data_IF_166338557514
#
_entry.id   IF_166338557514
#
_cell.length_a   1.000
_cell.length_b   1.000
_cell.length_c   1.000
_cell.angle_alpha   90.00
_cell.angle_beta   90.00
_cell.angle_gamma   90.00
#
_symmetry.space_group_name_H-M   'P 1'
#
loop_
_entity.id
_entity.type
_entity.pdbx_description
1 polymer ?
#
# COMPACT_ATOMS: atom_id res chain seq x y z
N UNK A 1 -9.76 -28.94 -12.96
CA UNK A 1 -8.96 -28.13 -12.06
C UNK A 1 -7.99 -27.49 -13.12
N UNK A 2 -7.94 -26.28 -13.52
CA UNK A 2 -7.34 -25.31 -14.44
C UNK A 2 -6.95 -24.01 -13.42
N UNK A 3 -5.40 -24.36 -13.82
CA UNK A 3 -4.17 -23.86 -12.83
C UNK A 3 -3.94 -22.38 -13.62
N UNK A 4 -4.58 -21.14 -12.49
CA UNK A 4 -4.41 -20.14 -13.01
C UNK A 4 -3.22 -19.81 -13.63
N UNK A 5 -2.97 -18.95 -14.53
CA UNK A 5 -1.63 -18.41 -15.56
C UNK A 5 -1.85 -16.95 -14.76
N UNK A 6 -1.11 -16.93 -13.41
CA UNK A 6 -0.75 -15.63 -13.22
C UNK A 6 0.70 -15.10 -14.25
N UNK A 7 0.01 -14.58 -15.18
CA UNK A 7 0.65 -14.02 -15.96
C UNK A 7 1.18 -12.50 -14.97
N UNK A 8 2.43 -12.67 -14.61
CA UNK A 8 3.19 -11.41 -13.95
C UNK A 8 3.49 -10.32 -14.65
N UNK A 9 2.71 -9.20 -15.12
CA UNK A 9 2.95 -8.51 -16.45
C UNK A 9 4.08 -7.66 -15.83
N UNK A 10 5.38 -8.01 -15.84
CA UNK A 10 6.24 -7.25 -15.36
C UNK A 10 6.56 -6.30 -17.04
N UNK A 11 6.32 -5.29 -17.12
CA UNK A 11 6.27 -4.18 -17.65
C UNK A 11 6.01 -3.10 -17.58
N UNK A 12 6.27 -2.59 -16.34
CA UNK A 12 6.20 -0.79 -16.30
C UNK A 12 7.23 -0.48 -15.16
N UNK A 13 8.78 0.04 -15.84
CA UNK A 13 9.14 0.96 -15.33
C UNK A 13 8.72 2.04 -14.56
N UNK A 14 9.10 2.53 -13.41
CA UNK A 14 8.45 3.92 -13.00
C UNK A 14 8.70 3.73 -11.61
N UNK A 15 9.45 3.05 -10.00
CA UNK A 15 9.19 2.62 -9.00
C UNK A 15 9.39 3.86 -8.08
N UNK A 16 8.30 4.17 -7.91
CA UNK A 16 8.25 5.26 -7.05
C UNK A 16 8.16 4.71 -5.46
N UNK A 17 9.60 5.38 -4.82
CA UNK A 17 9.30 4.59 -3.41
C UNK A 17 8.30 5.35 -2.42
N UNK A 18 7.19 4.86 -1.98
CA UNK A 18 5.64 5.27 -1.21
C UNK A 18 5.97 5.00 0.23
N UNK A 19 6.45 5.68 1.39
CA UNK A 19 6.94 5.83 2.60
C UNK A 19 4.76 5.21 2.61
N UNK A 20 4.36 4.36 4.15
CA UNK A 20 3.42 4.21 4.58
C UNK A 20 3.50 4.16 6.10
N UNK A 21 3.02 5.34 6.52
CA UNK A 21 3.28 5.69 8.24
C UNK A 21 1.98 5.37 8.46
N UNK A 22 1.35 4.65 9.62
CA UNK A 22 -0.06 4.48 9.93
C UNK A 22 0.06 5.35 11.75
N UNK A 23 -1.35 6.11 11.84
CA UNK A 23 -1.18 6.91 12.86
C UNK A 23 -2.14 6.34 13.68
N UNK A 24 -2.27 5.72 15.06
CA UNK A 24 -3.46 5.15 15.54
C UNK A 24 -3.58 5.56 16.83
N UNK A 25 -4.32 6.36 17.22
CA UNK A 25 -5.03 7.52 18.02
C UNK A 25 -3.48 8.42 18.26
N UNK A 26 -2.39 8.29 19.04
CA UNK A 26 -1.20 9.26 19.34
C UNK A 26 0.04 8.36 19.16
N UNK A 27 0.04 7.15 18.29
CA UNK A 27 1.54 6.39 18.44
C UNK A 27 1.05 6.02 16.58
N UNK A 28 2.64 6.61 16.46
CA UNK A 28 3.07 6.79 14.44
C UNK A 28 4.13 5.66 14.48
N UNK A 29 3.87 4.48 13.77
CA UNK A 29 4.11 3.26 13.28
C UNK A 29 4.19 2.99 11.92
N UNK A 30 5.41 2.15 11.72
CA UNK A 30 5.69 2.10 10.01
C UNK A 30 3.93 1.24 9.66
N UNK A 31 3.98 1.25 8.81
CA UNK A 31 2.69 -0.18 8.81
C UNK A 31 3.06 -1.26 8.16
N UNK A 32 2.74 -2.33 9.10
CA UNK A 32 3.31 -3.75 8.93
C UNK A 32 3.67 -4.23 7.40
N UNK A 33 4.38 -5.03 6.68
CA UNK A 33 4.34 -5.24 5.53
C UNK A 33 3.25 -6.68 5.30
N UNK A 34 3.07 -7.01 6.43
CA UNK A 34 2.02 -7.95 6.58
C UNK A 34 0.60 -7.53 6.07
N UNK A 35 0.37 -6.41 6.53
CA UNK A 35 -0.67 -4.84 6.14
C UNK A 35 -0.71 -5.02 4.70
N UNK A 36 0.14 -4.28 4.45
CA UNK A 36 0.28 -3.72 2.78
C UNK A 36 0.36 -4.87 2.14
N UNK A 37 0.97 -6.43 2.41
CA UNK A 37 0.91 -7.51 1.52
C UNK A 37 -0.32 -8.12 1.50
N UNK A 38 -1.69 -8.07 2.81
CA UNK A 38 -2.99 -8.42 2.75
C UNK A 38 -3.87 -7.13 1.91
N UNK A 39 -3.26 -6.10 1.88
CA UNK A 39 -3.99 -5.01 1.08
C UNK A 39 -3.58 -5.29 -0.59
N UNK A 40 -2.58 -5.58 -0.61
CA UNK A 40 -1.74 -5.65 -1.67
C UNK A 40 -2.62 -6.81 -2.60
N UNK A 41 -2.78 -8.02 -1.86
CA UNK A 41 -3.31 -9.27 -2.27
C UNK A 41 -4.88 -9.00 -2.56
N UNK A 42 -5.68 -8.17 -1.79
CA UNK A 42 -7.04 -8.50 -1.34
C UNK A 42 -7.59 -7.55 -2.23
N UNK A 43 -7.76 -7.43 -3.80
CA UNK A 43 -8.25 -6.81 -4.59
C UNK A 43 -8.62 -5.30 -4.03
N UNK A 44 -8.20 -4.20 -3.58
CA UNK A 44 -8.86 -3.79 -2.35
C UNK A 44 -10.03 -2.66 -2.96
N UNK A 45 -9.78 -2.11 -4.24
CA UNK A 45 -10.73 -1.32 -4.78
C UNK A 45 -11.55 -2.14 -6.31
N UNK A 46 -11.47 -3.18 -6.79
CA UNK A 46 -11.79 -2.48 -8.23
C UNK A 46 -11.22 -2.02 -8.87
N UNK A 47 -9.69 -1.65 -8.83
CA UNK A 47 -9.32 -0.63 -9.11
C UNK A 47 -8.07 -0.72 -9.43
N UNK A 48 -7.93 -1.34 -11.08
CA UNK A 48 -6.79 -1.72 -11.86
C UNK A 48 -5.58 -0.75 -11.34
N UNK A 49 -5.83 0.57 -11.23
CA UNK A 49 -4.36 1.70 -10.85
C UNK A 49 -3.67 1.49 -9.81
N UNK A 50 -4.38 0.90 -8.69
CA UNK A 50 -3.55 0.09 -7.56
C UNK A 50 -2.75 -1.45 -7.59
N UNK A 51 -2.97 -2.33 -8.54
CA UNK A 51 -2.46 -3.17 -9.04
C UNK A 51 -0.83 -3.22 -9.40
N UNK A 52 -0.63 -2.26 -9.71
CA UNK A 52 0.93 -1.77 -10.05
C UNK A 52 1.38 -1.03 -8.72
N UNK A 53 0.99 -1.58 -7.49
CA UNK A 53 1.67 -1.48 -6.16
C UNK A 53 2.21 -2.67 -6.00
N UNK A 54 4.10 -2.54 -5.28
CA UNK A 54 4.46 -3.50 -4.67
C UNK A 54 4.92 -3.43 -3.35
N UNK A 55 4.46 -4.01 -2.42
CA UNK A 55 4.82 -4.16 -0.94
C UNK A 55 6.74 -4.73 -1.05
N UNK A 56 7.33 -3.77 -0.68
CA UNK A 56 8.78 -4.10 -0.16
C UNK A 56 9.23 -3.92 0.87
N UNK A 57 8.53 -3.27 1.52
CA UNK A 57 9.58 -3.46 3.31
C UNK A 57 8.63 -3.06 4.22
N UNK A 58 8.76 -3.39 5.56
CA UNK A 58 7.71 -2.48 6.56
C UNK A 58 7.28 -0.97 6.22
N UNK A 59 6.46 -0.32 6.04
CA UNK A 59 6.47 1.37 5.96
C UNK A 59 6.49 0.97 4.46
N UNK A 60 7.26 0.31 3.69
CA UNK A 60 7.62 1.28 2.19
C UNK A 60 7.10 -0.04 1.33
N UNK A 61 6.36 0.98 0.11
CA UNK A 61 5.57 0.65 -0.32
C UNK A 61 5.94 0.90 -2.11
N UNK A 62 6.08 0.19 -3.08
CA UNK A 62 6.57 1.08 -4.58
C UNK A 62 5.59 0.76 -5.64
N UNK A 63 5.21 1.89 -5.81
CA UNK A 63 4.06 2.18 -6.60
C UNK A 63 4.47 3.03 -8.26
N UNK A 64 3.78 2.19 -9.22
CA UNK A 64 3.71 2.67 -10.45
C UNK A 64 3.35 4.68 -10.44
N UNK A 65 3.67 4.70 -11.74
CA UNK A 65 3.51 6.59 -11.82
C UNK A 65 2.19 6.90 -12.07
N UNK A 66 1.41 5.77 -12.09
CA UNK A 66 -0.06 5.78 -12.01
C UNK A 66 -0.96 5.83 -10.89
N UNK A 67 -0.23 5.46 -9.92
CA UNK A 67 -0.88 5.38 -8.42
C UNK A 67 -0.79 6.89 -7.69
N UNK A 68 -1.68 6.96 -7.49
CA UNK A 68 -2.09 8.29 -6.60
C UNK A 68 -1.44 7.86 -5.14
N UNK A 69 -0.76 8.72 -4.26
CA UNK A 69 -0.22 8.19 -3.12
C UNK A 69 -1.38 8.77 -1.56
N UNK A 70 -2.03 9.71 -2.28
CA UNK A 70 -3.24 10.27 -1.27
C UNK A 70 -4.12 9.52 -1.51
N UNK A 71 -4.88 8.86 -2.30
CA UNK A 71 -5.77 7.85 -3.10
C UNK A 71 -5.74 6.60 -2.35
N UNK A 72 -4.00 6.37 -2.40
CA UNK A 72 -3.65 4.72 -1.76
C UNK A 72 -3.58 4.82 -0.16
N UNK A 73 -3.14 6.25 0.53
CA UNK A 73 -3.42 6.79 2.27
C UNK A 73 -5.10 6.94 2.52
N UNK A 74 -6.00 7.25 1.61
CA UNK A 74 -7.33 6.81 2.20
C UNK A 74 -7.81 5.71 1.87
N UNK A 75 -7.60 4.97 0.98
CA UNK A 75 -7.98 3.48 0.99
C UNK A 75 -7.62 2.82 1.69
N UNK A 76 -6.24 3.03 2.59
CA UNK A 76 -5.39 2.16 3.39
C UNK A 76 -6.21 2.50 4.69
N UNK A 77 -6.50 3.70 4.67
CA UNK A 77 -7.14 4.10 6.35
C UNK A 77 -8.23 3.58 6.68
N UNK A 78 -8.96 3.34 5.21
CA UNK A 78 -10.56 3.04 5.42
C UNK A 78 -10.21 1.46 5.75
N UNK A 79 -9.11 1.23 4.75
CA UNK A 79 -9.09 -0.30 5.47
C UNK A 79 -9.06 -0.51 6.94
N UNK A 80 -8.06 -0.07 7.19
CA UNK A 80 -7.43 -0.71 8.67
C UNK A 80 -8.50 -0.27 9.60
N UNK A 81 -9.63 1.29 9.30
CA UNK A 81 -10.78 1.20 10.50
C UNK A 81 -11.60 0.02 10.09
N UNK A 82 -12.49 -0.53 8.54
CA UNK A 82 -13.16 -1.27 8.76
C UNK A 82 -12.65 -2.68 9.25
N UNK A 83 -11.09 -2.94 9.04
CA UNK A 83 -10.53 -4.75 10.00
C UNK A 83 -10.45 -4.20 11.03
N UNK A 84 -10.77 -3.00 11.76
CA UNK A 84 -10.59 -2.64 13.34
C UNK A 84 -9.46 -3.20 13.95
N UNK A 85 -8.19 -2.75 13.14
CA UNK A 85 -6.79 -2.53 12.93
C UNK A 85 -6.08 -1.80 13.97
N UNK A 86 -6.80 -0.92 14.35
CA UNK A 86 -6.58 0.41 15.29
C UNK A 86 -7.02 0.14 16.31
N UNK A 87 -7.27 -0.91 17.10
CA UNK A 87 -7.62 -1.28 18.21
C UNK A 87 -8.47 -0.56 18.91
N UNK A 88 -9.28 -0.18 18.59
CA UNK A 88 -11.12 0.41 18.51
C UNK A 88 -10.64 2.51 18.54
N UNK A 89 -9.17 2.97 18.13
CA UNK A 89 -8.79 3.97 17.52
C UNK A 89 -8.65 4.32 16.16
N UNK A 90 -9.36 5.48 15.95
CA UNK A 90 -9.28 5.63 14.49
C UNK A 90 -7.57 5.66 13.98
N UNK A 91 -8.11 4.94 12.80
CA UNK A 91 -6.29 4.87 12.21
C UNK A 91 -6.53 6.43 11.04
N UNK A 92 -5.13 6.86 10.86
CA UNK A 92 -4.73 7.40 10.30
C UNK A 92 -3.49 7.00 9.41
N UNK A 93 -3.78 7.17 8.04
CA UNK A 93 -2.43 6.81 7.08
C UNK A 93 -1.79 7.72 6.07
N UNK A 94 -0.48 8.05 6.59
CA UNK A 94 -0.08 9.29 5.85
C UNK A 94 1.30 8.30 5.13
N UNK A 95 1.27 8.67 3.82
CA UNK A 95 2.06 8.49 2.64
C UNK A 95 2.71 9.27 2.05
N UNK A 96 4.15 9.12 2.05
CA UNK A 96 5.49 10.02 1.92
C UNK A 96 5.80 9.73 0.49
N UNK A 97 5.91 10.19 -0.76
CA UNK A 97 6.77 9.57 -2.03
C UNK A 97 8.01 10.07 -1.40
N UNK A 98 9.25 9.11 -0.75
CA UNK A 98 10.63 8.96 -1.35
C UNK A 98 10.93 9.46 -2.24
N UNK A 99 11.80 10.38 -2.36
CA UNK A 99 12.50 11.05 -3.93
C UNK A 99 13.51 9.86 -4.16
N UNK A 100 13.83 9.33 -5.38
CA UNK A 100 14.36 8.69 -6.15
C UNK A 100 16.18 8.91 -5.82
N UNK A 101 16.53 8.82 -4.20
CA UNK A 101 18.14 9.11 -4.70
C UNK A 101 18.93 8.17 -5.54
N UNK A 102 19.33 8.87 -6.19
CA UNK A 102 20.07 8.53 -7.33
C UNK A 102 21.37 8.39 -6.26
N UNK A 103 21.83 6.62 -6.23
CA UNK A 103 23.21 6.05 -5.73
C UNK A 103 23.73 5.76 -7.03
#
# INVERSE_FOLDING_TARGET
MPGNRFEYHSRAMFVRKLRVEVIIGNEKRLCPLEWLDSFAMRNFTNAPEFDDTLPVAEGLLEAGSRVEPQRLAAALEQWLNQRGKGDGKPVKVAIEELPRTAQ
#
